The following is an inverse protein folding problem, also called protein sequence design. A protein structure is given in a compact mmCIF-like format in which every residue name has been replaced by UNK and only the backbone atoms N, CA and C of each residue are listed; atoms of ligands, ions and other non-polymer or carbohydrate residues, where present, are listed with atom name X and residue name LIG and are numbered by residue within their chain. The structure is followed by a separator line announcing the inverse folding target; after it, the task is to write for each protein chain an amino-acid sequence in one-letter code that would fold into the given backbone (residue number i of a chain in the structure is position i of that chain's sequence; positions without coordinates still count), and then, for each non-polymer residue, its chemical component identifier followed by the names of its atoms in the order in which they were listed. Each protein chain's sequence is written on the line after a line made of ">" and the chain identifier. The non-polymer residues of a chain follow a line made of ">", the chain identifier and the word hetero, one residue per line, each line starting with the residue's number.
data_IF_519025608981
#
_entry.id   IF_519025608981
#
_cell.length_a   1.000
_cell.length_b   1.000
_cell.length_c   1.000
_cell.angle_alpha   90.00
_cell.angle_beta   90.00
_cell.angle_gamma   90.00
#
_symmetry.space_group_name_H-M   'P 1'
#
loop_
_entity.id
_entity.type
_entity.pdbx_description
1 polymer ?
#
# COMPACT_ATOMS: atom_id res chain seq x y z
N UNK A 1 -43.75 -19.48 70.40
CA UNK A 1 -44.06 -17.71 71.41
C UNK A 1 -43.66 -17.12 70.40
N UNK A 2 -44.51 -15.76 69.47
CA UNK A 2 -45.51 -15.44 69.79
C UNK A 2 -45.94 -14.24 69.97
N UNK A 3 -45.50 -13.24 68.75
CA UNK A 3 -46.07 -11.60 68.97
C UNK A 3 -46.47 -11.09 67.96
N UNK A 4 -47.68 -10.68 68.19
CA UNK A 4 -48.72 -10.60 66.02
C UNK A 4 -48.63 -8.87 66.73
N UNK A 5 -48.82 -8.53 65.39
CA UNK A 5 -49.86 -7.33 64.90
C UNK A 5 -50.02 -5.68 65.22
N UNK A 6 -50.34 -4.73 65.11
CA UNK A 6 -51.18 -5.01 64.06
C UNK A 6 -51.21 -4.30 62.54
N UNK A 7 -52.55 -3.90 61.98
CA UNK A 7 -52.49 -3.83 60.36
C UNK A 7 -53.40 -3.03 60.58
N UNK A 8 -53.65 -1.53 59.38
CA UNK A 8 -54.59 -1.08 59.12
C UNK A 8 -55.14 -0.94 57.63
N UNK A 9 -54.71 -0.95 56.22
CA UNK A 9 -55.84 -1.04 55.46
C UNK A 9 -56.75 0.06 55.23
N UNK A 10 -56.64 0.16 54.27
CA UNK A 10 -57.42 -0.32 52.84
C UNK A 10 -57.64 0.89 51.82
N UNK A 11 -57.48 0.95 50.28
CA UNK A 11 -58.17 1.64 49.47
C UNK A 11 -57.67 1.73 47.69
N UNK A 12 -58.17 0.65 47.12
CA UNK A 12 -57.95 0.77 45.30
C UNK A 12 -59.49 0.47 45.02
N UNK A 13 -59.94 1.04 43.90
CA UNK A 13 -59.04 0.78 42.55
C UNK A 13 -59.47 1.80 41.89
N UNK A 14 -59.32 1.96 40.11
CA UNK A 14 -59.52 2.78 39.36
C UNK A 14 -58.45 2.70 37.85
N UNK A 15 -59.20 1.35 37.51
CA UNK A 15 -58.53 1.09 36.14
C UNK A 15 -59.02 2.53 34.46
N UNK A 16 -57.90 2.87 33.58
CA UNK A 16 -58.05 2.92 32.11
C UNK A 16 -56.96 3.10 31.72
N UNK A 17 -57.14 2.35 29.98
CA UNK A 17 -56.19 1.98 29.01
C UNK A 17 -55.37 2.88 28.48
N UNK A 18 -54.35 2.45 27.66
CA UNK A 18 -52.56 3.03 27.21
C UNK A 18 -53.83 4.14 26.17
N UNK A 19 -52.90 4.93 25.85
CA UNK A 19 -53.00 5.82 24.64
C UNK A 19 -51.52 5.82 23.70
N UNK A 20 -52.02 5.25 22.98
CA UNK A 20 -50.66 4.74 21.82
C UNK A 20 -50.39 6.37 20.62
N UNK A 21 -49.06 6.82 20.79
CA UNK A 21 -48.96 7.67 19.59
C UNK A 21 -47.48 7.14 19.06
N UNK A 22 -47.73 6.75 18.01
CA UNK A 22 -46.52 6.30 16.41
C UNK A 22 -46.35 7.71 15.91
N UNK A 23 -44.73 8.49 16.50
CA UNK A 23 -44.54 9.43 15.76
C UNK A 23 -43.90 8.94 13.93
N UNK A 24 -44.30 9.52 13.46
CA UNK A 24 -44.04 8.82 11.60
C UNK A 24 -43.29 10.49 11.65
N UNK A 25 -41.97 10.07 11.12
CA UNK A 25 -41.60 10.86 10.82
C UNK A 25 -41.23 11.11 8.88
N UNK A 26 -42.10 12.07 8.53
CA UNK A 26 -42.33 12.30 7.41
C UNK A 26 -41.56 13.40 6.68
N UNK A 27 -40.96 12.94 5.42
CA UNK A 27 -40.10 13.76 4.45
C UNK A 27 -40.71 14.68 3.61
N UNK A 28 -40.51 15.70 3.67
CA UNK A 28 -41.34 17.06 2.57
C UNK A 28 -40.06 17.52 1.72
N UNK A 29 -40.10 17.76 0.51
CA UNK A 29 -39.27 18.28 0.05
C UNK A 29 -39.57 19.45 -0.50
N UNK A 30 -39.11 20.37 -0.94
CA UNK A 30 -39.37 21.80 -1.33
C UNK A 30 -38.74 21.77 -2.79
N UNK A 31 -39.98 21.44 -3.80
CA UNK A 31 -39.67 22.15 -4.98
C UNK A 31 -39.99 23.16 -5.15
N UNK A 32 -39.77 24.20 -5.69
CA UNK A 32 -40.09 25.70 -6.11
C UNK A 32 -39.62 25.88 -7.48
N UNK A 33 -41.20 25.99 -8.05
CA UNK A 33 -41.21 26.60 -9.52
C UNK A 33 -41.28 27.50 -10.16
N UNK A 34 -41.15 28.53 -10.49
CA UNK A 34 -41.94 30.13 -10.42
C UNK A 34 -40.95 30.92 -11.52
N UNK A 35 -42.46 30.54 -13.04
CA UNK A 35 -42.46 31.08 -14.04
C UNK A 35 -41.56 32.20 -14.18
N UNK A 36 -41.62 32.08 -15.84
CA UNK A 36 -41.15 33.17 -17.01
C UNK A 36 -42.38 33.85 -17.20
N UNK A 37 -42.23 34.92 -18.17
CA UNK A 37 -43.43 35.41 -18.78
C UNK A 37 -42.93 35.66 -20.13
N UNK A 38 -44.01 35.54 -21.23
CA UNK A 38 -43.45 35.19 -22.73
C UNK A 38 -43.37 36.82 -23.19
N UNK A 39 -42.18 37.48 -24.10
CA UNK A 39 -42.91 38.08 -25.26
C UNK A 39 -42.54 38.13 -26.30
N UNK A 40 -43.47 38.51 -27.21
CA UNK A 40 -43.58 38.24 -28.61
C UNK A 40 -42.57 38.69 -29.66
N UNK A 41 -42.73 37.75 -30.80
CA UNK A 41 -42.32 38.19 -32.14
C UNK A 41 -40.53 38.89 -32.57
N UNK A 42 -39.96 38.57 -33.56
CA UNK A 42 -39.91 38.86 -34.81
C UNK A 42 -39.61 38.20 -35.92
N UNK A 43 -39.72 38.03 -37.38
CA UNK A 43 -39.43 36.45 -38.22
C UNK A 43 -37.90 37.61 -39.10
N UNK A 44 -37.54 36.60 -39.13
CA UNK A 44 -36.78 36.30 -40.83
C UNK A 44 -36.06 35.17 -40.58
N UNK A 45 -35.68 33.99 -41.30
CA UNK A 45 -36.40 34.09 -42.19
C UNK A 45 -34.97 33.81 -43.20
N UNK A 46 -34.49 32.28 -43.90
CA UNK A 46 -33.60 32.11 -45.01
C UNK A 46 -33.12 30.19 -44.88
N UNK A 47 -33.83 29.92 -45.66
CA UNK A 47 -32.89 28.30 -45.86
C UNK A 47 -31.74 28.57 -46.61
N UNK A 48 -30.70 26.61 -46.14
CA UNK A 48 -29.81 26.63 -47.54
C UNK A 48 -29.10 25.94 -46.59
N UNK A 49 -28.78 24.51 -46.07
CA UNK A 49 -28.56 23.94 -47.05
C UNK A 49 -26.86 23.61 -47.28
N UNK A 50 -26.42 22.20 -46.49
CA UNK A 50 -24.95 21.80 -46.56
C UNK A 50 -23.54 22.62 -46.73
N UNK A 51 -22.84 22.31 -46.03
CA UNK A 51 -22.16 21.37 -45.80
C UNK A 51 -21.20 20.51 -44.70
N UNK A 52 -21.70 19.19 -44.45
CA UNK A 52 -20.82 18.61 -43.22
C UNK A 52 -19.38 18.65 -44.04
N UNK A 53 -18.64 19.87 -43.26
CA UNK A 53 -17.14 19.08 -43.32
C UNK A 53 -16.48 17.95 -42.27
N UNK A 54 -16.29 16.65 -43.25
CA UNK A 54 -15.62 15.79 -42.43
C UNK A 54 -14.44 15.83 -41.78
N UNK A 55 -14.23 16.55 -40.57
CA UNK A 55 -12.69 16.56 -40.43
C UNK A 55 -12.12 14.78 -40.73
N UNK A 56 -11.29 14.64 -40.77
CA UNK A 56 -10.46 13.62 -40.65
C UNK A 56 -10.52 13.38 -39.58
N UNK A 57 -11.19 12.43 -38.49
CA UNK A 57 -11.18 11.83 -37.47
C UNK A 57 -9.46 11.14 -37.67
N UNK A 58 -8.43 11.59 -38.02
CA UNK A 58 -6.80 10.88 -38.09
C UNK A 58 -6.96 10.46 -36.41
N UNK A 59 -7.26 8.98 -36.67
CA UNK A 59 -6.76 8.32 -35.40
C UNK A 59 -5.69 8.12 -35.10
N UNK A 60 -5.39 8.99 -34.06
CA UNK A 60 -4.21 9.34 -33.27
C UNK A 60 -4.38 8.08 -32.59
N UNK A 61 -3.97 6.74 -33.13
CA UNK A 61 -3.50 5.85 -31.95
C UNK A 61 -2.34 6.38 -31.43
N UNK A 62 -2.93 6.47 -29.64
CA UNK A 62 -1.77 6.55 -28.58
C UNK A 62 -0.94 5.71 -28.91
N UNK A 63 0.35 5.73 -29.17
CA UNK A 63 1.02 4.70 -29.26
C UNK A 63 1.08 4.22 -27.99
N UNK A 64 0.54 2.97 -27.50
CA UNK A 64 0.23 1.97 -26.59
C UNK A 64 1.80 2.12 -25.64
N UNK A 65 1.55 3.11 -24.65
CA UNK A 65 2.93 3.84 -23.74
C UNK A 65 3.75 2.17 -23.69
N UNK A 66 4.60 1.61 -24.33
CA UNK A 66 5.69 0.46 -23.75
C UNK A 66 5.45 0.72 -22.31
N UNK A 67 5.07 0.79 -20.66
CA UNK A 67 5.75 0.80 -19.44
C UNK A 67 6.59 -0.72 -19.18
N UNK A 68 6.30 -1.77 -20.03
CA UNK A 68 7.28 -2.67 -19.46
C UNK A 68 8.62 -2.01 -19.91
N UNK A 69 8.93 -1.87 -21.27
CA UNK A 69 9.91 -1.57 -21.84
C UNK A 69 10.98 -0.76 -21.61
N UNK A 70 9.77 0.43 -20.91
CA UNK A 70 10.85 1.25 -20.48
C UNK A 70 11.03 0.97 -19.23
N UNK A 71 10.65 0.33 -18.01
CA UNK A 71 11.13 -0.42 -16.96
C UNK A 71 12.23 -1.37 -16.92
N UNK A 72 12.46 -2.16 -18.22
CA UNK A 72 13.06 -2.99 -18.53
C UNK A 72 14.40 -2.22 -19.06
N UNK A 73 14.35 -0.95 -19.92
CA UNK A 73 15.58 0.13 -19.98
C UNK A 73 16.17 0.34 -18.96
N UNK A 74 15.06 0.93 -17.75
CA UNK A 74 15.95 1.79 -16.78
C UNK A 74 16.37 0.50 -15.63
N UNK A 75 16.29 -0.76 -16.08
CA UNK A 75 16.48 -1.62 -15.05
C UNK A 75 17.01 -2.59 -16.00
N UNK A 76 18.07 -3.50 -16.46
CA UNK A 76 18.31 -4.35 -17.56
C UNK A 76 18.47 -5.00 -17.11
N UNK A 77 19.03 -5.66 -15.46
CA UNK A 77 19.25 -6.80 -15.12
C UNK A 77 17.45 -7.41 -14.48
N UNK A 78 16.49 -6.92 -15.11
CA UNK A 78 15.28 -7.15 -14.25
C UNK A 78 14.51 -8.24 -15.42
N UNK A 79 13.83 -9.36 -15.17
CA UNK A 79 13.29 -9.91 -16.01
C UNK A 79 11.85 -9.71 -16.21
N UNK A 80 11.10 -10.12 -17.20
CA UNK A 80 9.71 -9.19 -17.02
C UNK A 80 8.47 -11.09 -16.69
N UNK A 81 7.36 -10.71 -16.28
CA UNK A 81 6.78 -9.84 -15.23
C UNK A 81 8.07 -9.41 -14.26
N UNK A 82 8.18 -7.95 -13.97
CA UNK A 82 8.68 -7.17 -12.94
C UNK A 82 8.02 -7.67 -11.71
N UNK A 83 9.07 -8.18 -10.92
CA UNK A 83 8.60 -8.39 -9.50
C UNK A 83 9.71 -7.56 -8.76
N UNK A 84 8.76 -6.49 -7.60
CA UNK A 84 10.07 -6.12 -6.79
C UNK A 84 9.24 -6.44 -5.57
N UNK A 85 11.04 -6.42 -4.52
CA UNK A 85 10.36 -6.28 -3.46
C UNK A 85 10.23 -5.48 -2.84
N UNK A 86 9.28 -5.16 -1.77
CA UNK A 86 8.80 -4.02 -1.03
C UNK A 86 10.12 -3.45 -0.30
N UNK A 87 9.84 -1.86 0.18
CA UNK A 87 11.06 -1.31 1.25
C UNK A 87 10.07 -1.62 2.76
N UNK A 88 10.49 -2.27 3.29
CA UNK A 88 9.51 -3.13 4.90
C UNK A 88 10.60 -2.77 5.53
N UNK A 89 10.38 -1.30 6.28
CA UNK A 89 11.38 -0.52 7.34
C UNK A 89 11.77 -1.49 8.43
N UNK A 90 13.13 -1.91 8.20
CA UNK A 90 14.12 -2.56 9.32
C UNK A 90 14.02 -4.49 8.21
N UNK A 91 13.14 -4.69 7.85
CA UNK A 91 12.88 -5.94 7.63
C UNK A 91 13.41 -6.94 5.96
N UNK A 92 13.17 -5.10 5.52
CA UNK A 92 13.71 -5.97 3.90
C UNK A 92 15.24 -5.28 3.96
N UNK A 93 16.10 -5.83 4.64
CA UNK A 93 17.34 -5.83 4.57
C UNK A 93 18.43 -5.72 3.06
N UNK A 94 19.88 -5.43 3.40
CA UNK A 94 20.64 -5.88 2.36
C UNK A 94 20.13 -7.25 1.38
N UNK A 95 20.53 -8.64 2.75
CA UNK A 95 20.75 -9.56 2.36
C UNK A 95 19.64 -10.03 1.21
N UNK A 96 18.14 -9.84 1.55
CA UNK A 96 17.25 -9.48 0.91
C UNK A 96 16.67 -8.56 -0.41
N UNK A 97 17.20 -7.72 -0.10
CA UNK A 97 17.49 -7.01 -1.52
C UNK A 97 18.20 -7.36 -2.59
N UNK A 98 18.80 -7.60 -2.45
CA UNK A 98 20.54 -8.20 -3.09
C UNK A 98 19.91 -9.89 -3.95
N UNK A 99 19.26 -10.47 -3.20
CA UNK A 99 18.97 -11.74 -3.64
C UNK A 99 17.25 -11.84 -4.35
N UNK A 100 16.66 -10.72 -3.96
CA UNK A 100 15.72 -10.46 -5.48
C UNK A 100 16.54 -9.96 -6.33
N UNK A 101 17.00 -9.14 -6.25
CA UNK A 101 17.89 -8.57 -7.37
C UNK A 101 18.12 -9.50 -8.77
N UNK A 102 19.13 -10.39 -8.12
CA UNK A 102 19.96 -11.76 -8.71
C UNK A 102 19.22 -12.18 -9.14
N UNK A 103 17.95 -12.80 -8.22
CA UNK A 103 17.02 -13.34 -9.41
C UNK A 103 15.95 -12.66 -10.56
N UNK A 104 16.93 -11.79 -10.84
CA UNK A 104 16.18 -10.78 -11.77
C UNK A 104 15.29 -9.82 -11.27
N UNK A 105 14.50 -10.12 -10.06
CA UNK A 105 14.00 -8.98 -9.43
C UNK A 105 14.12 -7.45 -9.27
N UNK A 106 13.72 -6.91 -8.45
CA UNK A 106 14.27 -5.88 -8.20
C UNK A 106 13.59 -5.03 -6.39
N UNK A 107 15.04 -5.40 -5.75
CA UNK A 107 14.96 -5.60 -4.54
C UNK A 107 15.29 -4.23 -3.93
N UNK A 108 14.19 -3.38 -2.67
CA UNK A 108 14.21 -2.65 -2.21
C UNK A 108 14.79 -2.77 -0.97
N UNK A 109 15.86 -1.99 0.00
CA UNK A 109 16.41 -2.14 0.59
C UNK A 109 15.18 -0.93 1.82
N UNK A 110 14.36 -1.71 3.15
CA UNK A 110 13.39 -0.62 3.64
C UNK A 110 14.48 0.22 4.28
N UNK A 111 13.58 1.36 5.08
CA UNK A 111 13.95 2.75 5.71
C UNK A 111 14.63 1.58 7.45
N UNK A 112 15.73 2.37 7.68
CA UNK A 112 16.27 1.79 8.55
C UNK A 112 15.54 1.88 10.77
N UNK A 113 16.11 1.94 11.40
CA UNK A 113 15.34 2.57 12.61
C UNK A 113 15.60 4.22 12.75
N UNK A 114 16.43 4.19 12.33
CA UNK A 114 17.26 5.89 12.28
C UNK A 114 17.34 6.01 10.85
N UNK A 115 17.15 7.45 10.59
CA UNK A 115 17.79 7.44 8.75
C UNK A 115 19.04 7.47 8.82
N UNK A 116 19.98 7.53 9.58
CA UNK A 116 21.52 7.13 9.42
C UNK A 116 21.95 5.83 9.00
N UNK A 117 21.22 4.99 9.37
CA UNK A 117 21.52 3.13 9.12
C UNK A 117 21.14 3.23 7.50
N UNK A 118 20.83 3.79 6.61
CA UNK A 118 20.34 3.63 5.33
C UNK A 118 22.38 3.50 4.73
N UNK A 119 22.77 4.20 5.04
CA UNK A 119 24.31 4.54 4.80
C UNK A 119 25.07 2.67 4.76
N UNK A 120 24.55 2.26 6.17
CA UNK A 120 25.51 1.16 6.62
C UNK A 120 24.76 -0.11 5.55
N UNK A 121 23.19 -0.06 5.57
CA UNK A 121 22.93 -1.08 5.11
C UNK A 121 23.09 -0.96 3.27
N UNK A 122 23.10 0.38 2.84
CA UNK A 122 23.69 0.20 1.21
C UNK A 122 25.42 0.15 1.22
N UNK A 123 26.06 0.06 1.97
CA UNK A 123 27.44 -0.50 1.82
C UNK A 123 27.53 -1.78 1.65
N UNK A 124 26.67 -2.80 2.78
CA UNK A 124 26.28 -4.01 3.32
C UNK A 124 26.31 -4.58 1.69
N UNK A 125 24.97 -3.98 1.14
CA UNK A 125 24.52 -4.70 0.05
C UNK A 125 25.95 -4.35 -1.19
N UNK A 126 26.32 -3.20 -1.12
CA UNK A 126 27.72 -3.27 -2.20
C UNK A 126 28.32 -4.20 -2.34
N UNK A 127 28.91 -4.26 -1.02
CA UNK A 127 29.89 -5.58 -0.14
C UNK A 127 29.29 -6.83 -0.96
N UNK A 128 28.14 -7.41 -0.67
CA UNK A 128 27.74 -8.52 -0.93
C UNK A 128 27.55 -8.43 -2.60
N UNK A 129 27.20 -7.46 -3.26
CA UNK A 129 27.30 -7.42 -4.90
C UNK A 129 29.15 -7.49 -5.65
N UNK A 130 30.05 -7.11 -4.33
CA UNK A 130 31.26 -6.70 -4.94
C UNK A 130 31.67 -8.32 -4.95
N UNK A 131 31.20 -9.56 -4.24
CA UNK A 131 31.07 -10.59 -4.18
C UNK A 131 30.70 -11.91 -5.27
N UNK A 132 29.52 -11.10 -5.92
CA UNK A 132 29.01 -11.70 -7.09
C UNK A 132 27.99 -10.91 -7.58
N UNK A 133 28.33 -10.65 -8.85
CA UNK A 133 27.64 -9.00 -9.39
C UNK A 133 26.50 -10.08 -9.90
N UNK A 134 25.31 -8.56 -10.70
CA UNK A 134 24.07 -9.24 -11.20
C UNK A 134 24.32 -9.31 -13.06
N UNK A 135 24.33 -10.05 -13.61
CA UNK A 135 24.73 -9.59 -14.97
C UNK A 135 23.82 -8.77 -15.74
N UNK A 136 23.91 -8.04 -16.25
CA UNK A 136 23.22 -6.65 -16.56
C UNK A 136 23.26 -5.46 -16.18
N UNK A 137 23.54 -5.72 -15.18
CA UNK A 137 23.20 -4.19 -14.09
C UNK A 137 24.20 -3.33 -14.31
N UNK A 138 23.84 -2.20 -14.73
CA UNK A 138 24.54 -0.87 -14.68
C UNK A 138 25.85 -1.26 -13.52
N UNK A 139 27.31 -0.34 -14.07
CA UNK A 139 28.43 -0.48 -13.61
C UNK A 139 28.45 0.76 -12.62
N UNK A 140 27.51 2.24 -12.73
CA UNK A 140 27.35 3.21 -12.28
C UNK A 140 26.11 3.56 -11.10
N UNK A 141 25.49 2.12 -11.05
CA UNK A 141 24.31 2.52 -10.38
C UNK A 141 24.25 1.01 -9.33
N UNK A 142 24.15 0.98 -8.19
CA UNK A 142 23.48 -0.11 -7.42
C UNK A 142 22.51 -0.54 -8.28
N UNK A 143 22.10 -2.33 -8.28
CA UNK A 143 21.49 -2.84 -9.11
C UNK A 143 20.08 -3.03 -7.84
N UNK A 144 19.72 -2.43 -7.08
CA UNK A 144 18.72 -2.10 -5.82
C UNK A 144 18.33 -0.92 -5.73
N UNK A 145 16.95 -0.53 -5.26
CA UNK A 145 16.47 0.76 -4.66
C UNK A 145 16.52 0.38 -2.99
N UNK A 146 16.23 1.80 -2.48
CA UNK A 146 16.01 2.14 -1.11
C UNK A 146 15.02 2.46 -0.61
N UNK A 147 14.55 2.38 0.33
CA UNK A 147 12.99 2.93 0.76
C UNK A 147 13.23 4.33 2.12
N UNK A 148 12.08 5.41 1.92
CA UNK A 148 12.45 6.10 2.81
C UNK A 148 10.88 6.50 2.90
N UNK A 149 11.09 7.29 4.64
CA UNK A 149 9.82 7.91 4.77
C UNK A 149 9.83 9.04 5.31
N UNK A 150 8.90 9.79 4.35
CA UNK A 150 9.41 11.42 3.81
C UNK A 150 8.96 12.18 5.37
N UNK A 151 7.70 11.53 6.28
CA UNK A 151 7.07 12.12 6.93
C UNK A 151 8.12 12.41 8.64
N UNK A 152 9.31 11.23 8.75
CA UNK A 152 10.12 10.98 9.72
C UNK A 152 11.45 11.07 9.07
N UNK A 153 11.97 10.47 8.48
CA UNK A 153 12.96 10.59 7.69
C UNK A 153 13.66 12.16 7.54
N UNK A 154 15.14 12.21 7.41
CA UNK A 154 15.81 13.44 6.85
C UNK A 154 16.36 13.14 5.47
N UNK A 155 15.65 14.24 4.76
CA UNK A 155 16.14 14.30 3.51
C UNK A 155 17.70 14.57 3.14
N UNK A 156 18.41 15.30 3.61
CA UNK A 156 20.04 15.19 3.83
C UNK A 156 20.82 14.52 3.65
N UNK A 157 20.11 13.61 5.18
CA UNK A 157 20.72 12.29 5.09
C UNK A 157 20.77 11.26 4.18
N UNK A 158 19.76 11.36 3.66
CA UNK A 158 19.00 10.26 2.54
C UNK A 158 19.53 10.90 0.68
N UNK A 159 19.83 11.86 0.96
CA UNK A 159 20.22 12.85 -0.07
C UNK A 159 21.91 12.52 -0.26
N UNK A 160 22.77 12.36 0.92
CA UNK A 160 24.23 11.97 1.42
C UNK A 160 24.28 10.76 0.64
N UNK A 161 23.33 9.79 1.53
CA UNK A 161 23.64 8.23 1.42
C UNK A 161 23.19 7.75 -0.68
N UNK A 162 22.27 8.57 -1.14
CA UNK A 162 21.79 8.57 -2.50
C UNK A 162 23.03 8.92 -2.88
N UNK A 163 23.51 9.61 -3.06
CA UNK A 163 25.35 10.56 -3.75
C UNK A 163 26.46 9.34 -3.80
N UNK A 164 26.38 8.93 -2.67
CA UNK A 164 27.53 7.93 -2.38
C UNK A 164 27.20 6.79 -3.11
N UNK A 165 26.17 6.26 -2.43
CA UNK A 165 25.80 4.48 -2.70
C UNK A 165 25.10 4.28 -4.63
N UNK A 166 24.76 5.72 -5.09
CA UNK A 166 24.20 5.64 -6.18
C UNK A 166 23.16 4.38 -6.09
N UNK A 167 21.79 4.21 -5.29
CA UNK A 167 21.07 3.35 -5.60
C UNK A 167 20.08 3.39 -7.10
N UNK A 168 19.44 2.27 -7.78
CA UNK A 168 19.14 2.57 -9.35
C UNK A 168 17.84 2.93 -8.42
N UNK A 169 16.91 2.88 -7.50
CA UNK A 169 16.01 4.00 -7.44
C UNK A 169 15.96 4.41 -5.75
N UNK A 170 14.83 5.37 -5.80
CA UNK A 170 14.62 6.12 -4.43
C UNK A 170 13.00 5.84 -4.48
N UNK A 171 12.72 4.96 -3.14
CA UNK A 171 11.31 5.05 -2.75
C UNK A 171 10.71 5.54 -1.83
N UNK A 172 9.75 6.67 -2.30
CA UNK A 172 8.91 7.39 -1.10
C UNK A 172 7.91 6.93 -0.81
N UNK A 173 7.52 7.16 0.60
CA UNK A 173 6.32 6.77 0.56
C UNK A 173 6.02 7.66 2.32
N UNK A 174 5.23 8.12 2.83
CA UNK A 174 4.19 8.78 3.49
C UNK A 174 4.33 10.57 3.54
N UNK A 175 4.17 10.92 2.87
CA UNK A 175 4.32 12.60 3.32
C UNK A 175 2.87 12.89 4.00
N UNK A 176 3.67 13.84 4.90
CA UNK A 176 2.96 14.62 6.43
C UNK A 176 1.68 15.46 5.09
N UNK A 177 2.18 16.16 4.44
CA UNK A 177 1.50 17.35 3.93
C UNK A 177 1.32 17.13 2.80
N UNK A 178 1.17 15.63 1.80
CA UNK A 178 0.62 15.68 0.45
C UNK A 178 2.08 15.95 -0.28
N UNK A 179 1.65 16.37 -1.50
CA UNK A 179 2.69 16.27 -2.57
C UNK A 179 3.88 17.31 -2.50
N UNK A 180 3.66 18.34 -1.85
CA UNK A 180 4.44 19.58 -1.35
C UNK A 180 5.48 18.98 -0.77
N UNK A 181 5.77 17.68 0.05
CA UNK A 181 6.75 17.08 0.76
C UNK A 181 7.52 16.37 -0.28
N UNK A 182 6.62 15.67 -1.33
CA UNK A 182 7.03 14.71 -2.53
C UNK A 182 7.87 15.33 -3.50
N UNK A 183 7.76 16.76 -3.21
CA UNK A 183 8.44 17.12 -4.12
C UNK A 183 9.65 17.99 -4.00
N UNK A 184 9.96 18.49 -2.32
CA UNK A 184 11.97 18.84 -1.92
C UNK A 184 12.28 17.21 -2.15
N UNK A 185 11.39 16.66 -1.90
CA UNK A 185 12.29 15.24 -1.19
C UNK A 185 12.79 14.39 -3.11
N UNK A 186 11.85 14.67 -3.88
CA UNK A 186 11.98 14.29 -5.65
C UNK A 186 13.58 15.54 -6.13
N UNK A 187 13.07 16.50 -5.61
CA UNK A 187 14.26 17.39 -6.45
C UNK A 187 15.62 17.55 -5.87
N UNK A 188 15.49 17.07 -4.17
CA UNK A 188 16.64 16.97 -3.67
C UNK A 188 17.33 15.56 -3.88
N UNK A 189 16.70 14.88 -3.90
CA UNK A 189 17.43 13.41 -4.81
C UNK A 189 17.71 13.26 -5.84
N UNK A 190 17.20 13.77 -7.38
CA UNK A 190 17.31 13.88 -8.17
C UNK A 190 18.92 15.19 -8.50
N UNK A 191 19.02 16.10 -7.33
CA UNK A 191 20.31 16.89 -7.49
C UNK A 191 21.35 15.65 -7.00
N UNK A 192 21.28 15.48 -5.66
CA UNK A 192 22.02 14.06 -5.01
C UNK A 192 22.61 12.99 -6.43
N UNK A 193 21.38 12.38 -7.14
CA UNK A 193 21.88 11.54 -7.86
C UNK A 193 21.51 11.86 -9.12
N UNK A 194 21.02 12.29 -10.50
CA UNK A 194 20.19 12.44 -11.38
C UNK A 194 20.17 11.10 -11.95
N UNK A 195 20.63 9.72 -11.74
CA UNK A 195 19.99 8.76 -12.63
C UNK A 195 19.48 7.45 -11.70
N UNK A 196 19.54 8.24 -10.07
CA UNK A 196 18.76 7.57 -9.23
C UNK A 196 17.03 7.79 -9.66
N UNK A 197 16.17 6.61 -10.28
CA UNK A 197 14.89 6.95 -10.67
C UNK A 197 13.98 7.03 -9.17
N UNK A 198 13.00 7.76 -9.30
CA UNK A 198 12.32 8.30 -8.15
C UNK A 198 10.96 7.56 -8.52
N UNK A 199 10.52 6.47 -7.22
CA UNK A 199 9.29 5.61 -6.94
C UNK A 199 8.44 6.12 -5.94
N UNK A 200 7.04 6.81 -6.37
CA UNK A 200 6.25 7.02 -5.28
C UNK A 200 5.63 6.23 -5.02
N UNK A 201 5.28 5.77 -3.64
CA UNK A 201 4.18 4.78 -3.16
C UNK A 201 2.90 5.91 -3.00
N UNK A 202 1.68 5.91 -3.42
CA UNK A 202 0.49 6.05 -3.14
C UNK A 202 -1.00 4.83 -3.10
N UNK A 203 -2.33 5.64 -2.73
CA UNK A 203 -3.20 4.66 -2.05
C UNK A 203 -4.65 5.14 -2.59
N UNK A 204 -4.50 6.12 -3.15
CA UNK A 204 -6.00 7.00 -3.75
C UNK A 204 -5.24 7.68 -5.22
N UNK A 205 -6.56 7.72 -5.79
CA UNK A 205 -6.81 8.54 -7.03
C UNK A 205 -6.17 10.31 -7.21
N UNK A 206 -6.03 10.79 -6.19
CA UNK A 206 -5.98 12.27 -6.05
C UNK A 206 -4.47 12.07 -5.33
N UNK A 207 -3.93 11.31 -4.79
CA UNK A 207 -2.42 11.11 -4.80
C UNK A 207 -1.70 11.05 -5.85
N UNK A 208 -2.55 10.15 -6.97
CA UNK A 208 -1.66 9.92 -8.11
C UNK A 208 -1.41 11.11 -8.84
N UNK A 209 -2.69 11.41 -9.04
CA UNK A 209 -3.02 12.80 -10.41
C UNK A 209 -2.09 13.98 -9.83
N UNK A 210 -2.14 14.16 -8.63
CA UNK A 210 -1.34 15.00 -7.71
C UNK A 210 0.73 15.18 -7.92
N UNK A 211 1.18 13.67 -7.97
CA UNK A 211 2.31 13.30 -8.16
C UNK A 211 2.49 13.38 -9.65
N UNK A 212 1.47 12.77 -10.75
CA UNK A 212 1.68 13.01 -12.08
C UNK A 212 1.75 14.02 -12.77
N UNK A 213 0.88 15.29 -12.30
CA UNK A 213 0.84 16.65 -12.83
C UNK A 213 2.06 17.39 -11.69
N UNK A 214 3.06 17.02 -11.11
CA UNK A 214 4.11 17.73 -10.46
C UNK A 214 4.92 17.98 -11.53
N UNK A 215 5.44 19.36 -11.31
CA UNK A 215 7.02 19.72 -12.10
C UNK A 215 8.32 18.75 -11.69
N UNK A 216 7.66 17.88 -10.70
CA UNK A 216 8.65 17.40 -9.95
C UNK A 216 8.07 15.56 -10.28
N UNK A 217 7.37 15.46 -10.88
CA UNK A 217 6.44 14.09 -11.19
C UNK A 217 8.01 12.72 -10.97
N UNK A 218 7.24 11.91 -10.11
CA UNK A 218 8.21 10.80 -10.24
C UNK A 218 8.24 10.36 -11.85
N UNK A 219 9.26 9.15 -11.59
CA UNK A 219 10.05 8.35 -12.83
C UNK A 219 8.59 6.76 -12.54
N UNK A 220 8.47 6.61 -11.59
CA UNK A 220 7.14 5.37 -11.29
C UNK A 220 6.13 5.35 -10.16
N UNK A 221 4.94 5.22 -10.54
CA UNK A 221 4.31 5.14 -8.89
C UNK A 221 3.13 3.56 -8.71
N UNK A 222 3.84 3.54 -7.65
CA UNK A 222 3.37 2.07 -6.48
C UNK A 222 1.96 2.32 -6.25
N UNK A 223 1.52 1.74 -6.86
CA UNK A 223 -0.51 2.00 -6.22
C UNK A 223 -0.31 0.77 -5.14
N UNK A 224 -0.66 1.17 -4.18
CA UNK A 224 -0.86 0.62 -2.78
C UNK A 224 -2.65 -0.18 -2.78
N UNK A 225 -3.12 -1.32 -3.03
CA UNK A 225 -3.65 -1.55 -2.47
C UNK A 225 -4.54 -1.56 -0.93
N UNK A 226 -5.40 -1.61 -0.40
CA UNK A 226 -5.99 -1.63 0.82
C UNK A 226 -5.80 -2.75 1.64
N UNK A 227 -5.35 -3.85 0.78
CA UNK A 227 -4.80 -5.34 1.23
C UNK A 227 -3.33 -5.33 1.44
N UNK A 228 -2.56 -4.29 1.29
CA UNK A 228 -1.20 -4.07 2.15
C UNK A 228 -1.10 -4.34 3.19
N UNK A 229 0.51 -4.78 3.68
CA UNK A 229 0.55 -4.96 5.07
C UNK A 229 1.43 -3.54 5.84
N UNK A 230 1.41 -3.67 6.70
CA UNK A 230 1.80 -2.11 7.03
C UNK A 230 1.38 -1.17 6.68
N UNK A 231 1.94 0.20 6.72
CA UNK A 231 1.00 1.18 6.71
C UNK A 231 0.76 1.70 5.49
N UNK A 232 -0.39 1.88 5.03
CA UNK A 232 -1.37 2.08 4.05
C UNK A 232 -2.20 3.50 4.24
N UNK A 233 -3.09 3.11 3.89
CA UNK A 233 -4.64 4.50 3.56
C UNK A 233 -4.92 4.14 4.86
N UNK A 234 -5.36 5.01 5.86
CA UNK A 234 -6.54 4.33 7.25
C UNK A 234 -7.76 3.92 6.66
N UNK A 235 -8.69 5.06 6.39
CA UNK A 235 -9.75 4.64 5.55
C UNK A 235 -10.40 4.87 4.20
N UNK A 236 -9.80 5.22 3.41
CA UNK A 236 -10.13 5.98 2.08
C UNK A 236 -9.05 4.81 0.84
N UNK A 237 -8.12 3.80 1.30
CA UNK A 237 -8.12 2.83 0.55
C UNK A 237 -9.01 2.19 -0.19
N UNK A 238 -8.82 1.58 -1.28
CA UNK A 238 -9.05 1.16 -2.41
C UNK A 238 -8.54 -0.14 -3.06
N UNK A 239 -8.86 -1.85 -3.13
CA UNK A 239 -8.33 -2.51 -3.49
C UNK A 239 -7.57 -2.22 -5.22
N UNK A 240 -6.30 -3.10 -5.32
CA UNK A 240 -5.57 -2.70 -6.29
C UNK A 240 -6.07 -2.37 -7.95
N UNK A 241 -6.74 -3.58 -7.88
CA UNK A 241 -7.92 -4.41 -8.90
C UNK A 241 -9.26 -3.17 -8.91
N UNK A 242 -9.46 -2.09 -8.30
CA UNK A 242 -10.20 -1.37 -8.51
C UNK A 242 -9.25 0.20 -8.69
N UNK A 243 -8.29 0.31 -7.93
CA UNK A 243 -7.44 1.79 -7.60
C UNK A 243 -6.60 1.90 -9.20
N UNK A 244 -6.00 0.72 -9.39
CA UNK A 244 -5.00 0.76 -10.44
C UNK A 244 -5.51 1.14 -11.67
N UNK A 245 -6.17 0.54 -12.64
CA UNK A 245 -7.48 0.91 -13.93
C UNK A 245 -7.32 2.46 -13.50
N UNK A 246 -8.35 2.88 -12.65
CA UNK A 246 -8.67 4.41 -12.50
C UNK A 246 -7.25 5.54 -12.77
N UNK A 247 -6.36 5.20 -12.00
CA UNK A 247 -4.70 5.98 -12.12
C UNK A 247 -4.97 5.74 -13.42
N UNK A 248 -4.51 4.68 -14.37
CA UNK A 248 -4.34 4.54 -15.28
C UNK A 248 -4.98 5.23 -16.64
N UNK A 249 -5.74 5.20 -16.39
CA UNK A 249 -6.90 5.91 -17.27
C UNK A 249 -6.75 7.50 -16.93
N UNK A 250 -6.65 7.95 -16.10
CA UNK A 250 -6.29 9.57 -14.77
C UNK A 250 -5.36 10.00 -15.57
N UNK A 251 -4.41 8.98 -16.08
CA UNK A 251 -2.96 9.56 -16.02
C UNK A 251 -2.65 8.85 -17.40
N UNK A 252 -2.93 8.75 -17.96
CA UNK A 252 -2.53 7.96 -19.66
C UNK A 252 -1.84 8.90 -20.18
N UNK A 253 -1.91 10.02 -20.50
CA UNK A 253 -1.21 11.41 -21.08
C UNK A 253 -0.37 11.66 -20.85
N UNK A 254 0.33 11.53 -19.22
CA UNK A 254 1.41 11.49 -18.57
C UNK A 254 2.24 9.98 -18.96
N UNK A 255 1.78 9.16 -19.37
CA UNK A 255 2.59 7.73 -19.31
C UNK A 255 3.52 7.52 -18.16
N UNK A 256 3.41 7.56 -17.14
CA UNK A 256 3.93 6.76 -16.07
C UNK A 256 3.72 5.51 -15.34
N UNK A 257 4.80 4.84 -15.75
CA UNK A 257 4.66 3.36 -15.36
C UNK A 257 3.77 3.12 -14.49
N UNK A 258 2.80 2.11 -13.61
CA UNK A 258 2.13 1.80 -12.45
C UNK A 258 2.20 0.46 -12.19
N UNK A 259 3.38 0.70 -10.90
CA UNK A 259 3.28 -0.96 -10.43
C UNK A 259 2.18 -1.12 -8.94
N UNK A 260 1.79 -2.48 -8.95
CA UNK A 260 0.43 -2.94 -8.26
C UNK A 260 1.13 -3.31 -7.01
N UNK A 261 0.57 -2.73 -6.07
CA UNK A 261 1.04 -3.33 -4.33
C UNK A 261 0.45 -3.24 -3.56
N UNK A 262 0.08 -4.87 -2.56
CA UNK A 262 -0.83 -5.17 -1.69
C UNK A 262 -1.69 -6.15 -2.14
N UNK A 263 -2.12 -6.75 -1.15
CA UNK A 263 -2.52 -8.79 -1.98
C UNK A 263 -2.39 -10.00 -2.75
N UNK A 264 -0.84 -9.53 -3.26
CA UNK A 264 -0.01 -9.97 -4.42
C UNK A 264 0.80 -11.10 -3.13
N UNK A 265 0.56 -12.53 -3.79
CA UNK A 265 1.89 -13.25 -2.73
C UNK A 265 2.21 -14.12 -3.75
N UNK A 266 1.59 -14.63 -5.16
CA UNK A 266 2.01 -15.38 -6.16
C UNK A 266 1.40 -15.17 -7.86
N UNK A 267 1.64 -16.30 -8.21
CA UNK A 267 1.32 -15.92 -9.94
C UNK A 267 0.06 -15.52 -9.93
N UNK A 268 -1.05 -15.73 -9.50
CA UNK A 268 -2.35 -15.32 -9.73
C UNK A 268 -2.19 -13.51 -9.72
N UNK A 269 -1.74 -13.57 -8.77
CA UNK A 269 -1.73 -11.78 -8.38
C UNK A 269 -1.04 -11.14 -9.02
N UNK A 270 -0.09 -12.19 -9.49
CA UNK A 270 0.73 -11.38 -10.77
C UNK A 270 -0.37 -10.96 -12.11
N UNK A 271 -0.75 -11.83 -12.31
CA UNK A 271 -1.44 -12.35 -13.49
C UNK A 271 -2.84 -11.76 -13.64
N UNK A 272 -3.35 -11.29 -12.46
CA UNK A 272 -4.35 -10.10 -12.54
C UNK A 272 -4.14 -8.74 -12.22
N UNK A 273 -2.49 -8.32 -11.62
CA UNK A 273 -2.39 -7.05 -12.03
C UNK A 273 -1.58 -6.53 -13.02
N UNK A 274 -1.19 -7.89 -13.70
CA UNK A 274 -0.96 -7.36 -15.16
C UNK A 274 -2.39 -6.97 -16.21
N UNK A 275 -3.31 -7.95 -15.82
CA UNK A 275 -4.28 -7.77 -16.62
C UNK A 275 -5.32 -6.03 -16.09
N UNK A 276 -4.92 -5.86 -15.12
CA UNK A 276 -5.55 -4.51 -14.93
C UNK A 276 -4.62 -3.52 -15.52
N UNK A 277 -3.18 -3.26 -16.18
CA UNK A 277 -2.93 -2.71 -16.73
C UNK A 277 -1.61 -2.41 -16.18
N UNK A 278 -0.77 -3.02 -14.97
CA UNK A 278 0.55 -2.73 -14.19
C UNK A 278 1.45 -3.34 -15.43
N UNK A 279 2.63 -2.48 -14.85
CA UNK A 279 4.22 -2.39 -15.38
C UNK A 279 4.50 -3.72 -15.10
N UNK A 280 4.12 -3.89 -13.74
CA UNK A 280 4.49 -4.65 -13.05
C UNK A 280 4.30 -4.95 -11.22
N UNK A 281 5.04 -5.71 -10.22
CA UNK A 281 4.33 -5.55 -9.40
C UNK A 281 5.43 -5.68 -7.96
N UNK A 282 5.00 -5.80 -6.38
CA UNK A 282 5.49 -5.49 -5.11
C UNK A 282 4.68 -6.27 -4.37
N UNK A 283 5.64 -7.21 -3.89
CA UNK A 283 5.52 -8.04 -3.18
C UNK A 283 5.86 -7.48 -1.57
N UNK A 284 5.42 -7.60 -0.47
CA UNK A 284 5.70 -7.30 1.03
C UNK A 284 5.82 -8.29 1.81
N UNK A 285 4.64 -8.96 2.13
CA UNK A 285 4.24 -10.09 2.95
C UNK A 285 4.71 -11.40 2.74
N UNK A 286 4.70 -11.64 1.27
CA UNK A 286 4.92 -12.70 1.13
C UNK A 286 7.22 -12.94 1.15
N UNK A 287 7.58 -11.89 1.08
CA UNK A 287 8.93 -11.64 1.21
C UNK A 287 9.41 -11.55 3.02
N UNK A 288 8.56 -11.54 3.33
CA UNK A 288 8.77 -11.61 5.17
C UNK A 288 8.61 -13.20 5.52
N UNK A 289 8.33 -14.11 4.82
CA UNK A 289 8.60 -15.63 4.53
C UNK A 289 9.45 -15.94 3.63
N UNK A 290 10.73 -15.04 3.70
CA UNK A 290 12.00 -15.13 2.81
C UNK A 290 13.03 -15.30 4.02
N UNK A 291 14.19 -16.33 3.72
CA UNK A 291 15.68 -16.47 4.71
C UNK A 291 16.23 -15.72 5.16
N UNK A 292 15.85 -14.64 3.99
CA UNK A 292 17.02 -13.55 4.05
C UNK A 292 16.43 -12.18 4.76
N UNK A 293 14.78 -12.32 4.97
CA UNK A 293 14.30 -11.46 5.71
C UNK A 293 14.79 -10.75 6.85
N UNK A 294 15.30 -9.82 7.43
CA UNK A 294 15.28 -9.11 8.79
C UNK A 294 14.80 -9.04 9.94
N UNK A 295 13.97 -10.55 10.18
CA UNK A 295 13.02 -10.76 10.76
C UNK A 295 13.36 -11.86 12.19
N UNK A 296 12.79 -11.84 13.22
CA UNK A 296 12.61 -12.69 14.03
C UNK A 296 11.84 -14.46 13.91
N UNK A 297 12.17 -15.50 14.04
CA UNK A 297 12.06 -16.72 14.13
C UNK A 297 10.39 -16.17 14.13
N UNK A 298 10.02 -16.36 15.64
CA UNK A 298 8.53 -16.07 15.69
C UNK A 298 7.63 -14.90 15.08
N UNK A 299 7.99 -14.17 14.54
CA UNK A 299 7.59 -13.03 13.54
C UNK A 299 7.37 -14.07 11.93
N UNK A 300 8.14 -14.53 11.73
CA UNK A 300 8.51 -15.39 10.54
C UNK A 300 7.34 -16.83 10.56
N UNK A 301 7.25 -17.14 11.71
CA UNK A 301 5.73 -18.43 12.24
C UNK A 301 4.73 -18.16 11.84
N UNK A 302 4.34 -16.85 12.83
CA UNK A 302 3.46 -15.95 12.53
C UNK A 302 2.82 -15.99 10.95
N UNK A 303 3.85 -15.04 10.45
CA UNK A 303 3.24 -15.09 8.90
C UNK A 303 2.58 -16.08 8.04
N UNK A 304 3.45 -16.74 8.36
CA UNK A 304 3.40 -18.26 7.62
C UNK A 304 2.20 -19.24 8.08
N UNK A 305 1.66 -19.10 9.65
CA UNK A 305 0.67 -19.92 10.96
C UNK A 305 -0.51 -19.15 10.28
N UNK A 306 -0.22 -17.74 10.15
CA UNK A 306 -1.90 -16.77 10.06
C UNK A 306 -2.59 -16.80 8.64
N UNK A 307 -3.80 -17.35 8.60
CA UNK A 307 -4.97 -17.73 7.14
C UNK A 307 -6.33 -16.96 7.74
N UNK A 308 -7.28 -16.83 6.48
CA UNK A 308 -8.54 -15.94 6.59
C UNK A 308 -7.48 -14.52 6.66
N UNK A 309 -7.00 -13.83 6.27
CA UNK A 309 -6.17 -12.76 6.08
C UNK A 309 -7.78 -11.35 6.29
N UNK A 310 -8.78 -11.61 5.74
CA UNK A 310 -10.00 -10.78 5.65
C UNK A 310 -10.33 -10.65 7.39
N UNK A 311 -10.56 -11.92 8.28
CA UNK A 311 -10.83 -11.97 9.50
C UNK A 311 -9.85 -11.44 10.39
N UNK A 312 -8.45 -12.01 10.09
CA UNK A 312 -6.93 -12.19 11.24
C UNK A 312 -6.25 -11.13 10.85
N UNK A 313 -6.59 -10.00 10.14
CA UNK A 313 -5.79 -8.52 9.90
C UNK A 313 -6.56 -7.66 9.97
N UNK A 314 -6.52 -6.59 10.11
CA UNK A 314 -6.40 -5.18 10.54
C UNK A 314 -5.63 -3.96 10.88
N UNK A 315 -5.96 -2.82 10.20
CA UNK A 315 -5.67 -1.83 10.85
C UNK A 315 -5.55 -1.03 12.19
N UNK A 316 -4.68 -1.01 12.69
CA UNK A 316 -4.74 -0.05 13.56
C UNK A 316 -3.41 0.46 13.91
N UNK A 317 -3.71 1.96 14.70
CA UNK A 317 -2.34 1.92 15.89
C UNK A 317 -1.68 1.75 16.66
N UNK A 318 -2.49 1.00 17.28
CA UNK A 318 -2.29 0.56 18.93
C UNK A 318 -0.99 0.01 19.09
N UNK A 319 -0.16 -0.68 17.34
CA UNK A 319 0.72 -1.83 17.67
C UNK A 319 2.04 -0.39 17.56
N UNK A 320 1.73 0.77 16.90
CA UNK A 320 2.97 1.87 17.15
C UNK A 320 2.68 2.72 18.27
N UNK A 321 1.41 3.03 18.65
CA UNK A 321 1.87 2.97 20.11
C UNK A 321 2.74 2.33 20.70
N UNK A 322 2.56 1.26 21.17
CA UNK A 322 2.90 -0.35 22.05
C UNK A 322 4.58 -0.36 21.95
N UNK A 323 5.07 0.10 20.83
CA UNK A 323 6.17 0.44 20.53
C UNK A 323 6.95 1.73 20.81
N UNK A 324 6.27 2.59 21.31
CA UNK A 324 6.31 4.22 21.73
C UNK A 324 6.60 5.14 20.67
N UNK A 325 6.03 4.75 18.96
CA UNK A 325 5.64 5.29 17.92
C UNK A 325 4.49 6.26 17.73
N UNK A 326 5.06 7.21 17.69
CA UNK A 326 3.36 8.21 18.33
C UNK A 326 4.06 9.15 16.58
N UNK A 327 2.52 9.56 16.29
CA UNK A 327 2.45 10.97 15.36
C UNK A 327 2.66 10.53 13.73
N UNK A 328 2.88 9.25 13.91
CA UNK A 328 1.51 8.76 12.04
C UNK A 328 0.99 9.85 11.38
N UNK A 329 1.15 10.41 10.83
CA UNK A 329 0.00 11.31 9.42
C UNK A 329 -1.06 10.70 9.77
N UNK A 330 -1.91 11.02 10.32
CA UNK A 330 -3.25 10.24 10.36
C UNK A 330 -4.22 9.43 9.42
N UNK A 331 -3.53 9.77 7.80
CA UNK A 331 -4.33 9.28 6.56
C UNK A 331 -3.15 7.67 6.28
N UNK A 332 -2.64 7.89 7.15
CA UNK A 332 -1.84 6.32 7.46
C UNK A 332 -2.19 5.52 8.74
N UNK A 333 -2.75 4.17 8.58
CA UNK A 333 -2.25 3.17 9.96
C UNK A 333 -2.01 1.61 9.58
N UNK A 334 -1.29 1.11 9.70
CA UNK A 334 -0.78 0.19 9.52
C UNK A 334 -1.30 -1.17 9.52
N UNK A 335 -1.59 -1.99 8.50
CA UNK A 335 -2.61 -3.55 8.68
C UNK A 335 -1.42 -4.36 9.38
N UNK A 336 -1.81 -5.65 9.98
CA UNK A 336 -1.17 -6.22 10.81
C UNK A 336 -2.11 -7.40 11.44
N UNK A 337 -1.75 -8.22 11.55
CA UNK A 337 -2.14 -9.75 12.53
C UNK A 337 -2.32 -9.13 13.93
N UNK A 338 -3.85 -10.41 13.98
CA UNK A 338 -4.72 -10.21 15.27
C UNK A 338 -3.91 -11.23 16.20
N UNK A 339 -3.63 -10.57 17.21
CA UNK A 339 -2.95 -11.05 18.37
C UNK A 339 -3.45 -10.82 19.75
N UNK A 340 -3.10 -11.04 21.00
CA UNK A 340 -3.17 -10.50 21.81
C UNK A 340 -3.78 -9.34 22.81
N UNK A 341 -2.90 -8.43 21.80
CA UNK A 341 -2.99 -7.16 22.57
C UNK A 341 -3.83 -6.41 21.93
N UNK A 342 -4.65 -6.86 20.39
CA UNK A 342 -5.61 -6.27 19.99
C UNK A 342 -7.05 -7.00 20.74
N UNK A 343 -6.86 -8.13 20.99
CA UNK A 343 -7.71 -8.97 21.85
C UNK A 343 -8.29 -8.40 22.90
N UNK A 344 -7.52 -7.70 23.57
CA UNK A 344 -7.62 -7.32 25.34
C UNK A 344 -8.04 -5.51 24.84
N UNK A 345 -7.19 -4.96 23.68
CA UNK A 345 -8.01 -3.84 23.54
C UNK A 345 -9.82 -3.59 23.12
N UNK A 346 -9.54 -4.77 22.50
CA UNK A 346 -11.40 -5.02 22.16
C UNK A 346 -12.34 -5.54 22.98
N UNK A 347 -11.73 -6.19 24.17
CA UNK A 347 -12.34 -6.63 25.52
C UNK A 347 -12.31 -5.07 26.82
N UNK A 348 -11.80 -3.88 26.25
CA UNK A 348 -11.83 -2.51 27.27
C UNK A 348 -10.23 -2.83 28.01
N UNK A 349 -9.69 -3.71 28.12
CA UNK A 349 -8.53 -3.36 28.77
C UNK A 349 -7.74 -2.02 28.66
N UNK A 350 -6.72 -1.02 29.57
CA UNK A 350 -6.67 0.10 29.24
C UNK A 350 -5.62 -0.46 28.70
N UNK A 351 -4.94 0.95 27.92
CA UNK A 351 -3.95 1.30 26.85
C UNK A 351 -2.41 0.76 28.06
N UNK A 352 -2.54 1.05 28.76
CA UNK A 352 -0.81 1.20 30.22
C UNK A 352 -0.93 -0.40 30.61
N UNK A 353 -1.96 -1.46 30.78
CA UNK A 353 -1.97 -2.80 30.98
C UNK A 353 -1.60 -3.56 29.90
N UNK A 354 -1.78 -3.33 28.59
CA UNK A 354 -1.67 -3.77 27.41
C UNK A 354 -0.10 -3.68 26.69
N UNK A 355 0.30 -2.04 27.01
CA UNK A 355 1.37 -1.64 27.26
C UNK A 355 2.69 -2.83 27.82
N UNK A 356 2.92 -2.88 29.66
CA UNK A 356 3.30 -3.81 30.84
C UNK A 356 3.38 -4.61 29.98
N UNK A 357 1.89 -5.54 29.44
CA UNK A 357 2.59 -7.11 28.86
C UNK A 357 2.96 -7.20 27.35
N UNK A 358 2.82 -6.28 26.64
CA UNK A 358 3.69 -6.08 25.05
C UNK A 358 5.21 -5.67 25.85
N UNK A 359 5.51 -4.84 26.44
CA UNK A 359 6.97 -4.44 27.09
C UNK A 359 7.66 -6.03 27.74
N UNK A 360 6.82 -7.07 28.52
CA UNK A 360 7.14 -8.26 29.46
C UNK A 360 7.28 -8.84 27.87
N UNK A 361 6.63 -9.11 27.13
CA UNK A 361 6.54 -9.98 26.29
C UNK A 361 7.91 -9.82 25.05
N UNK A 362 8.67 -8.52 24.73
CA UNK A 362 9.85 -8.10 24.16
C UNK A 362 10.78 -8.68 24.39
N UNK A 363 11.00 -9.12 25.53
CA UNK A 363 11.75 -10.05 26.24
C UNK A 363 11.63 -11.48 25.96
N UNK A 364 10.67 -12.11 25.37
CA UNK A 364 10.51 -13.49 25.42
C UNK A 364 10.93 -14.22 24.35
N UNK A 365 11.73 -13.31 23.07
CA UNK A 365 12.55 -14.05 22.22
C UNK A 365 11.13 -14.33 21.06
N UNK A 366 10.79 -15.64 20.45
CA UNK A 366 9.93 -15.80 19.53
C UNK A 366 8.55 -15.99 20.00
N UNK A 367 8.29 -16.06 21.68
CA UNK A 367 6.92 -16.62 22.01
C UNK A 367 6.36 -14.71 22.16
N UNK A 368 6.87 -13.93 21.94
CA UNK A 368 6.35 -12.19 21.70
C UNK A 368 5.16 -12.57 20.58
N UNK A 369 5.84 -13.41 19.83
CA UNK A 369 4.41 -12.89 18.32
C UNK A 369 3.94 -14.54 18.80
N UNK A 370 2.78 -14.76 17.34
CA UNK A 370 1.71 -15.74 16.95
C UNK A 370 0.06 -15.04 18.04
N UNK A 371 -0.79 -16.11 18.26
CA UNK A 371 -2.12 -15.63 18.28
C UNK A 371 -2.29 -15.20 19.57
N UNK A 372 -1.11 -16.22 20.83
CA UNK A 372 -1.17 -15.34 21.81
C UNK A 372 -0.31 -14.56 22.14
N UNK A 373 0.43 -14.05 21.35
CA UNK A 373 1.57 -13.15 21.37
C UNK A 373 0.92 -11.52 21.62
N UNK A 374 1.86 -10.62 22.23
CA UNK A 374 1.93 -9.26 22.70
C UNK A 374 2.28 -8.08 21.25
N UNK A 375 3.00 -9.20 20.40
CA UNK A 375 4.26 -7.85 19.59
C UNK A 375 3.18 -7.69 18.17
N UNK A 376 3.66 -6.82 17.66
CA UNK A 376 2.85 -6.84 16.23
C UNK A 376 3.78 -7.78 15.30
N UNK A 377 2.61 -8.34 14.12
CA UNK A 377 2.98 -8.91 12.97
C UNK A 377 2.06 -8.24 12.06
N UNK A 378 3.08 -7.50 11.21
CA UNK A 378 2.55 -6.55 10.11
C UNK A 378 2.57 -7.37 9.13
N UNK A 379 1.51 -7.54 8.55
CA UNK A 379 1.28 -8.20 7.28
C UNK A 379 -0.24 -8.13 6.17
N UNK A 380 -0.28 -8.20 5.32
CA UNK A 380 -1.33 -7.65 4.30
C UNK A 380 -2.20 -9.16 4.63
N UNK A 381 -3.37 -8.98 4.15
CA UNK A 381 -4.58 -9.59 3.69
C UNK A 381 -4.20 -10.69 3.16
N UNK A 382 -3.62 -10.97 2.49
CA UNK A 382 -2.80 -12.25 1.47
C UNK A 382 -2.26 -13.13 2.21
N UNK A 383 -2.36 -13.06 4.12
CA UNK A 383 -1.50 -13.89 4.76
C UNK A 383 -1.84 -15.58 4.65
N UNK A 384 -3.37 -15.51 4.32
CA UNK A 384 -3.11 -17.07 3.85
C UNK A 384 -2.72 -18.00 2.70
N UNK A 385 -2.23 -16.97 1.78
CA UNK A 385 -1.71 -17.33 0.41
C UNK A 385 -0.01 -17.82 0.53
N UNK A 386 0.40 -17.33 1.86
CA UNK A 386 1.84 -17.27 2.21
C UNK A 386 2.12 -18.74 3.27
N UNK A 387 2.27 -19.61 2.99
CA UNK A 387 2.41 -20.94 3.62
C UNK A 387 3.56 -21.51 3.84
N UNK A 388 4.42 -20.86 3.11
CA UNK A 388 6.11 -21.41 3.60
C UNK A 388 6.82 -20.48 3.55
N UNK A 389 8.72 -20.99 3.85
CA UNK A 389 9.57 -20.21 4.29
C UNK A 389 10.19 -21.02 2.55
N UNK A 390 10.48 -19.62 1.79
CA UNK A 390 11.71 -20.53 0.85
C UNK A 390 12.43 -19.26 0.63
N UNK A 391 13.72 -19.27 -0.10
CA UNK A 391 14.43 -18.61 -0.62
C UNK A 391 14.04 -17.45 -1.66
N UNK A 392 13.95 -16.11 -1.26
CA UNK A 392 13.91 -14.72 -1.66
C UNK A 392 13.71 -14.85 -3.35
N UNK A 393 14.90 -15.81 -3.93
CA UNK A 393 15.04 -15.82 -5.38
C UNK A 393 13.91 -17.31 -6.12
N UNK A 394 13.92 -17.93 -5.51
CA UNK A 394 12.88 -19.11 -5.15
C UNK A 394 11.93 -18.63 -5.55
N UNK A 395 11.21 -17.32 -4.48
CA UNK A 395 9.68 -16.84 -4.22
C UNK A 395 9.83 -15.77 -5.70
N UNK A 396 10.65 -15.47 -5.92
CA UNK A 396 10.32 -14.94 -7.43
C UNK A 396 10.44 -15.51 -8.93
N UNK A 397 11.30 -16.76 -9.11
CA UNK A 397 11.27 -17.51 -9.83
C UNK A 397 10.07 -18.25 -10.02
N UNK A 398 9.25 -18.68 -8.86
CA UNK A 398 7.99 -19.46 -8.92
C UNK A 398 6.91 -18.56 -9.05
N UNK A 399 6.97 -17.29 -8.43
CA UNK A 399 5.76 -16.29 -8.81
C UNK A 399 6.18 -15.93 -10.07
N UNK A 400 6.94 -15.72 -10.54
CA UNK A 400 6.81 -15.82 -12.14
C UNK A 400 6.86 -16.80 -12.92
N UNK A 401 7.15 -17.79 -12.89
CA UNK A 401 6.55 -18.75 -13.60
C UNK A 401 5.42 -19.34 -13.59
N UNK A 402 4.42 -19.25 -12.69
CA UNK A 402 3.25 -19.24 -12.27
C UNK A 402 2.69 -18.32 -12.72
N UNK A 403 2.91 -17.13 -13.00
CA UNK A 403 2.14 -15.85 -13.50
C UNK A 403 2.28 -16.11 -14.82
N UNK A 404 3.33 -16.29 -15.42
CA UNK A 404 3.61 -16.94 -17.13
C UNK A 404 2.52 -17.90 -17.91
N UNK A 405 2.49 -18.80 -17.12
CA UNK A 405 1.52 -20.33 -17.45
C UNK A 405 0.03 -19.44 -17.03
N UNK A 406 0.02 -19.09 -15.80
CA UNK A 406 -1.49 -18.28 -15.99
C UNK A 406 -2.28 -17.31 -17.39
N UNK A 407 -1.15 -16.80 -17.60
CA UNK A 407 -1.51 -16.19 -18.26
C UNK A 407 -0.93 -16.82 -20.14
N UNK A 408 -0.38 -17.59 -20.27
CA UNK A 408 -0.53 -18.50 -21.22
C UNK A 408 -1.70 -19.55 -21.55
N UNK A 409 -2.16 -19.70 -20.39
CA UNK A 409 -3.41 -20.82 -20.57
C UNK A 409 -4.72 -20.22 -20.62
N UNK A 410 -4.76 -18.69 -20.19
CA UNK A 410 -5.48 -17.66 -20.51
C UNK A 410 -6.22 -17.80 -21.49
N UNK A 411 -4.48 -17.24 -22.19
CA UNK A 411 -5.11 -16.66 -23.58
C UNK A 411 -5.21 -17.74 -24.63
N UNK A 412 -4.49 -19.16 -24.74
CA UNK A 412 -4.75 -20.50 -25.44
C UNK A 412 -6.39 -21.02 -25.05
N UNK A 413 -7.44 -20.36 -23.56
CA UNK A 413 -8.27 -20.61 -23.55
C UNK A 413 -9.59 -19.82 -24.28
N UNK A 414 -9.44 -18.20 -24.14
CA UNK A 414 -9.76 -17.14 -24.59
C UNK A 414 -10.38 -17.43 -26.01
#
# INVERSE_FOLDING_TARGET
>A
MGVRVPRTSVLLPGSRRPVSTTHVLRTEALIAASRQPHLTRDMSGVFYGHIATTLPHTSSRLQAVDFRGRLAAAYPWTTSPLIVGAPMRVMSGPELAVAVSRAGGFGFIGPGLKPESTGTDLETAKELLASSSIPGAPHNLLPLGVGFQIWNGDVEVSAAAVSQYRPAAAWLFAPRNGQGDVDVWTQKLREASPETKIWLQIGTLQEGLDAARSASAPDVLVVQGAEAGGHGRASDGTGFITLLPEIADATKDIGIPLIAAGGIADGRGVAAALGVGAAGITMGTRFLASQEARIKKGYQDEVVRATDGGANTLRTQLYNHLRGTFGWPEQFSPRTIVNQSWREKERGTSFEEIKKKHDDAVGKGDAAWGPDGWTATYAGANIGLVTEVAAAGEIVDKTRSEARNIIQALSGGL
#
